data_IF_937969902349
#
_entry.id   IF_937969902349
#
_cell.length_a   1.000
_cell.length_b   1.000
_cell.length_c   1.000
_cell.angle_alpha   90.00
_cell.angle_beta   90.00
_cell.angle_gamma   90.00
#
_symmetry.space_group_name_H-M   'P 1'
#
loop_
_entity.id
_entity.type
_entity.pdbx_description
1 polymer ?
#
# COMPACT_ATOMS: atom_id res chain seq x y z
N UNK A 1 43.03 -62.60 -52.50
CA UNK A 1 42.70 -61.21 -53.02
C UNK A 1 41.23 -61.07 -53.28
N UNK A 2 40.99 -60.47 -51.87
CA UNK A 2 38.85 -60.11 -51.29
C UNK A 2 39.39 -58.76 -51.72
N UNK A 3 38.49 -58.10 -52.60
CA UNK A 3 38.02 -56.37 -52.48
C UNK A 3 37.07 -56.66 -51.56
N UNK A 4 37.32 -55.52 -50.91
CA UNK A 4 36.51 -54.71 -49.62
C UNK A 4 35.79 -53.83 -50.61
N UNK A 5 34.38 -53.57 -50.51
CA UNK A 5 33.10 -52.58 -50.59
C UNK A 5 32.92 -51.83 -49.73
N UNK A 6 33.08 -50.48 -49.86
CA UNK A 6 33.31 -49.34 -49.61
C UNK A 6 31.60 -48.96 -49.80
N UNK A 7 30.55 -49.17 -48.78
CA UNK A 7 29.34 -48.62 -48.76
C UNK A 7 29.75 -47.54 -47.74
N UNK A 8 29.27 -46.23 -48.64
CA UNK A 8 29.41 -44.76 -47.94
C UNK A 8 28.24 -44.76 -47.26
N UNK A 9 28.30 -45.01 -45.77
CA UNK A 9 26.81 -44.43 -45.09
C UNK A 9 26.93 -42.35 -44.82
N UNK A 10 26.06 -42.10 -45.38
CA UNK A 10 25.66 -40.81 -45.75
C UNK A 10 25.07 -40.47 -44.43
N UNK A 11 25.50 -40.18 -43.39
CA UNK A 11 24.58 -39.58 -41.83
C UNK A 11 24.36 -38.29 -42.35
N UNK A 12 22.71 -38.35 -42.63
CA UNK A 12 21.93 -36.81 -42.47
C UNK A 12 21.75 -36.49 -41.27
N UNK A 13 22.75 -35.60 -40.78
CA UNK A 13 22.12 -34.75 -39.35
C UNK A 13 21.31 -33.79 -39.94
N UNK A 14 20.18 -34.85 -39.10
CA UNK A 14 18.99 -33.78 -38.68
C UNK A 14 18.97 -32.11 -37.63
N UNK A 15 19.58 -31.24 -38.13
CA UNK A 15 19.79 -30.08 -37.03
C UNK A 15 18.20 -29.71 -36.08
N UNK A 16 18.01 -30.35 -35.28
CA UNK A 16 16.49 -30.13 -34.94
C UNK A 16 16.82 -28.62 -34.31
N UNK A 17 16.41 -27.31 -34.86
CA UNK A 17 16.43 -26.69 -34.45
C UNK A 17 14.93 -26.34 -33.41
N UNK A 18 15.31 -26.68 -32.08
CA UNK A 18 14.90 -26.09 -30.75
C UNK A 18 14.68 -24.59 -30.51
N UNK A 19 13.93 -23.78 -31.52
CA UNK A 19 13.20 -22.37 -30.89
C UNK A 19 12.25 -22.68 -29.69
N UNK A 20 13.34 -22.36 -28.77
CA UNK A 20 12.73 -22.12 -27.16
C UNK A 20 11.78 -20.50 -27.33
N UNK A 21 11.00 -20.83 -27.69
CA UNK A 21 9.91 -19.66 -27.63
C UNK A 21 10.06 -18.93 -25.46
N UNK A 22 10.63 -18.46 -25.51
CA UNK A 22 10.93 -17.96 -23.87
C UNK A 22 9.30 -16.68 -24.04
N UNK A 23 7.93 -17.64 -24.12
CA UNK A 23 7.12 -16.77 -23.34
C UNK A 23 7.74 -16.36 -21.94
N UNK A 24 8.23 -14.90 -22.14
CA UNK A 24 8.40 -14.42 -20.90
C UNK A 24 6.73 -14.40 -20.22
N UNK A 25 6.60 -15.43 -19.22
CA UNK A 25 5.62 -14.79 -18.15
C UNK A 25 6.39 -13.46 -17.53
N UNK A 26 5.49 -12.21 -17.65
CA UNK A 26 5.97 -11.09 -16.79
C UNK A 26 4.82 -11.26 -15.75
N UNK A 27 5.40 -12.07 -14.76
CA UNK A 27 4.92 -11.89 -13.45
C UNK A 27 4.60 -10.49 -12.96
N UNK A 28 3.40 -10.51 -12.86
CA UNK A 28 2.76 -9.62 -12.36
C UNK A 28 3.11 -9.36 -11.38
N UNK A 29 3.70 -8.50 -10.69
CA UNK A 29 4.46 -8.11 -9.66
C UNK A 29 3.50 -7.44 -8.98
N UNK A 30 2.67 -8.37 -7.19
CA UNK A 30 1.90 -7.87 -6.95
C UNK A 30 2.96 -7.05 -6.28
N UNK A 31 1.74 -6.02 -5.71
CA UNK A 31 2.06 -4.81 -4.65
C UNK A 31 1.36 -5.05 -3.71
N UNK A 32 1.93 -4.90 -2.39
CA UNK A 32 1.72 -4.93 -0.83
C UNK A 32 0.99 -3.33 0.06
N UNK A 33 -0.05 -3.43 -0.04
CA UNK A 33 -0.58 -2.44 0.72
C UNK A 33 -0.30 -2.72 2.17
N UNK A 34 0.65 -1.88 2.83
CA UNK A 34 1.50 -2.72 3.93
C UNK A 34 0.38 -1.21 5.23
N UNK A 35 0.19 -2.12 6.32
CA UNK A 35 0.37 -1.38 7.66
C UNK A 35 -1.19 -0.35 7.03
N UNK A 36 -2.04 -0.34 6.25
CA UNK A 36 -3.81 0.62 6.66
C UNK A 36 -4.12 0.35 7.74
N UNK A 37 -4.10 1.67 8.61
CA UNK A 37 -5.04 1.42 10.14
C UNK A 37 -6.14 2.34 9.93
N UNK A 38 -7.29 2.39 10.35
CA UNK A 38 -8.43 2.76 10.10
C UNK A 38 -9.31 3.18 11.42
N UNK A 39 -9.12 4.07 11.96
CA UNK A 39 -9.49 5.00 13.12
C UNK A 39 -11.04 5.79 13.16
N UNK A 40 -11.40 5.61 13.71
CA UNK A 40 -12.92 6.23 13.86
C UNK A 40 -13.05 7.49 15.15
N UNK A 41 -13.50 8.63 15.03
CA UNK A 41 -13.50 9.36 16.08
C UNK A 41 -15.18 10.05 16.09
N UNK A 42 -15.79 9.55 16.44
CA UNK A 42 -17.52 9.93 16.67
C UNK A 42 -17.27 11.26 17.65
N UNK A 43 -18.81 12.40 17.56
CA UNK A 43 -18.60 12.89 18.47
C UNK A 43 -18.98 12.40 19.73
N UNK A 44 -19.60 10.68 19.72
CA UNK A 44 -20.45 10.44 21.12
C UNK A 44 -20.49 8.98 20.77
N UNK A 45 -20.51 8.36 22.11
CA UNK A 45 -20.11 6.74 21.62
C UNK A 45 -21.07 6.26 21.20
N UNK A 46 -20.53 5.61 19.36
CA UNK A 46 -21.45 5.54 18.47
C UNK A 46 -21.11 3.81 17.72
N UNK A 47 -22.54 2.91 17.32
CA UNK A 47 -21.95 1.87 17.01
C UNK A 47 -21.62 1.74 15.28
N UNK A 48 -20.32 1.51 15.09
CA UNK A 48 -20.05 1.54 13.73
C UNK A 48 -19.80 0.17 12.84
N UNK A 49 -20.11 0.16 11.60
CA UNK A 49 -19.94 -0.83 10.95
C UNK A 49 -18.55 -0.60 9.54
N UNK A 50 -17.89 -1.23 9.65
CA UNK A 50 -16.95 -0.44 8.77
C UNK A 50 -17.01 -1.64 7.83
N UNK A 51 -16.85 -1.20 6.34
CA UNK A 51 -16.90 -2.34 5.24
C UNK A 51 -15.62 -1.80 3.89
N UNK A 52 -14.58 -2.88 3.85
CA UNK A 52 -13.61 -3.01 3.02
C UNK A 52 -13.99 -3.51 1.95
N UNK A 53 -14.32 -2.73 0.22
CA UNK A 53 -14.36 -3.49 -0.54
C UNK A 53 -12.77 -3.44 -1.70
N UNK A 54 -11.90 -4.53 -1.75
CA UNK A 54 -10.74 -4.18 -1.97
C UNK A 54 -10.31 -5.57 -3.09
N UNK A 55 -9.94 -4.52 -4.29
CA UNK A 55 -9.55 -4.65 -5.40
C UNK A 55 -8.37 -5.87 -5.73
N UNK A 56 -8.02 -6.86 -4.89
CA UNK A 56 -6.92 -7.98 -4.68
C UNK A 56 -7.71 -8.74 -3.52
N UNK A 57 -6.33 -9.22 -3.18
CA UNK A 57 -6.56 -10.29 -1.76
C UNK A 57 -6.46 -9.44 -0.35
N UNK A 58 -7.19 -10.18 0.97
CA UNK A 58 -6.47 -9.51 1.89
C UNK A 58 -5.80 -10.42 2.89
N UNK A 59 -4.64 -10.00 3.38
CA UNK A 59 -3.91 -11.27 3.52
C UNK A 59 -3.59 -11.13 5.28
N UNK A 60 -3.78 -10.12 5.89
CA UNK A 60 -3.92 -9.96 7.05
C UNK A 60 -5.05 -8.83 7.52
N UNK A 61 -5.56 -9.12 8.77
CA UNK A 61 -6.71 -8.25 9.23
C UNK A 61 -7.13 -8.29 10.81
N UNK A 62 -6.83 -7.15 11.52
CA UNK A 62 -7.12 -7.53 12.89
C UNK A 62 -7.63 -6.09 13.72
N UNK A 63 -9.01 -5.99 14.40
CA UNK A 63 -9.39 -7.39 14.66
C UNK A 63 -9.75 -8.37 13.13
N UNK A 64 -10.25 -9.24 13.43
CA UNK A 64 -10.67 -10.16 12.05
C UNK A 64 -11.52 -9.78 11.34
N UNK A 65 -11.42 -9.66 9.77
CA UNK A 65 -12.52 -8.98 9.03
C UNK A 65 -13.24 -10.73 8.45
N UNK A 66 -14.57 -10.25 9.12
CA UNK A 66 -15.91 -10.71 8.11
C UNK A 66 -16.62 -10.63 7.10
N UNK A 67 -17.62 -10.07 7.34
CA UNK A 67 -18.44 -9.31 7.01
C UNK A 67 -18.25 -8.27 6.64
N UNK A 68 -17.57 -7.54 7.71
CA UNK A 68 -17.17 -6.01 7.99
C UNK A 68 -16.41 -6.41 9.32
N UNK A 69 -16.23 -5.18 10.09
CA UNK A 69 -15.71 -4.12 10.92
C UNK A 69 -17.20 -4.02 11.89
N UNK A 70 -17.19 -4.58 12.73
CA UNK A 70 -18.56 -4.00 13.78
C UNK A 70 -18.12 -3.86 15.36
N UNK A 71 -18.16 -2.29 15.66
CA UNK A 71 -17.22 -1.68 16.91
C UNK A 71 -18.52 -0.89 17.18
N UNK A 72 -18.21 -0.75 18.81
CA UNK A 72 -18.65 0.53 19.26
C UNK A 72 -17.38 1.69 19.20
N UNK A 73 -17.12 2.74 18.48
CA UNK A 73 -16.13 3.95 18.86
C UNK A 73 -16.81 4.74 19.86
N UNK A 74 -15.47 5.35 20.46
CA UNK A 74 -15.63 6.38 21.27
C UNK A 74 -14.98 7.69 20.84
N UNK A 75 -15.06 8.78 21.35
CA UNK A 75 -14.32 10.12 20.83
C UNK A 75 -13.65 10.34 20.70
N UNK A 76 -12.94 9.20 22.01
CA UNK A 76 -11.19 9.54 21.90
C UNK A 76 -10.47 8.25 20.91
N UNK A 77 -11.23 7.39 19.74
CA UNK A 77 -10.91 7.15 18.97
C UNK A 77 -10.97 5.32 19.67
N UNK A 78 -10.98 5.29 20.37
CA UNK A 78 -10.93 3.74 21.30
C UNK A 78 -12.19 3.23 20.67
N UNK A 79 -11.76 1.54 20.23
CA UNK A 79 -12.96 1.07 19.60
C UNK A 79 -13.25 -0.15 20.49
N UNK A 80 -14.51 -0.70 20.84
CA UNK A 80 -14.56 -1.97 21.08
C UNK A 80 -15.62 -2.78 20.58
N UNK A 81 -15.17 -4.30 20.47
CA UNK A 81 -15.85 -5.26 19.85
C UNK A 81 -16.94 -5.92 20.63
N UNK A 82 -17.93 -6.70 19.62
CA UNK A 82 -18.93 -7.14 20.91
C UNK A 82 -18.52 -8.02 22.23
N UNK A 83 -17.08 -8.35 22.13
CA UNK A 83 -16.50 -9.16 23.08
C UNK A 83 -16.19 -8.20 24.05
N UNK A 84 -16.35 -6.82 23.86
CA UNK A 84 -15.96 -6.14 24.96
C UNK A 84 -13.99 -5.92 25.10
N UNK A 85 -13.26 -6.58 24.40
CA UNK A 85 -11.92 -6.14 23.55
C UNK A 85 -11.69 -4.68 22.69
N UNK A 86 -10.48 -3.81 23.47
CA UNK A 86 -10.39 -2.96 22.83
C UNK A 86 -9.60 -2.56 21.71
N UNK A 87 -9.55 -2.21 21.04
CA UNK A 87 -8.56 -1.80 19.93
C UNK A 87 -8.09 -0.20 19.88
N UNK A 88 -7.19 0.28 19.19
CA UNK A 88 -6.66 1.64 18.54
C UNK A 88 -6.96 2.03 17.44
N UNK A 89 -7.11 1.03 16.53
CA UNK A 89 -7.90 0.97 15.11
C UNK A 89 -7.94 -0.42 14.86
N UNK A 90 -9.06 0.03 13.22
CA UNK A 90 -9.00 -1.47 12.51
C UNK A 90 -7.63 -1.32 11.83
N UNK A 91 -7.45 -2.92 11.39
CA UNK A 91 -6.16 -3.00 10.56
C UNK A 91 -6.21 -3.78 9.65
N UNK A 92 -5.58 -3.77 8.30
CA UNK A 92 -5.41 -4.29 7.51
C UNK A 92 -4.23 -4.83 6.32
N UNK A 93 -4.23 -5.57 5.69
CA UNK A 93 -3.22 -5.96 4.57
C UNK A 93 -3.89 -6.74 3.35
N UNK A 94 -3.25 -6.13 2.00
CA UNK A 94 -3.77 -7.13 1.20
C UNK A 94 -2.43 -6.69 -0.37
N UNK A 95 -2.69 -7.58 -0.99
CA UNK A 95 -2.02 -8.15 -2.31
C UNK A 95 -2.75 -7.31 -3.45
N UNK A 96 -2.68 -6.85 -4.43
CA UNK A 96 -2.82 -5.98 -5.38
C UNK A 96 -2.16 -5.98 -6.88
N UNK A 97 -2.77 -5.75 -7.55
CA UNK A 97 -2.12 -5.59 -8.88
C UNK A 97 -1.74 -3.89 -9.93
N UNK A 98 -2.72 -2.83 -8.50
CA UNK A 98 -2.61 -1.65 -8.54
C UNK A 98 -1.39 -0.86 -9.08
N UNK A 99 -0.77 -0.20 -9.90
CA UNK A 99 -0.17 1.02 -10.67
C UNK A 99 -0.21 2.26 -10.03
N UNK A 100 0.87 2.57 -9.05
CA UNK A 100 0.56 3.65 -8.45
C UNK A 100 1.03 5.01 -9.40
N UNK A 101 0.99 5.77 -8.80
CA UNK A 101 1.27 7.09 -9.72
C UNK A 101 2.94 7.82 -9.40
N UNK A 102 3.67 7.80 -9.97
CA UNK A 102 5.04 8.49 -9.87
C UNK A 102 5.17 9.87 -10.64
N UNK A 103 3.62 10.40 -11.17
CA UNK A 103 4.24 11.66 -12.22
C UNK A 103 4.81 12.84 -11.21
N UNK A 104 4.47 12.97 -10.05
CA UNK A 104 4.39 13.80 -9.26
C UNK A 104 4.79 13.40 -8.06
N UNK A 105 5.47 13.90 -6.58
CA UNK A 105 5.83 13.57 -5.57
C UNK A 105 6.92 14.00 -4.90
N UNK A 106 7.89 13.52 -4.23
CA UNK A 106 9.08 14.00 -3.34
C UNK A 106 10.06 12.96 -3.58
N UNK A 107 11.17 13.49 -4.10
CA UNK A 107 12.85 12.88 -3.72
C UNK A 107 13.18 13.60 -2.88
N UNK A 108 13.64 12.57 -1.31
CA UNK A 108 13.61 12.92 -0.46
C UNK A 108 14.88 12.23 -0.12
N UNK A 109 16.17 12.92 1.09
CA UNK A 109 16.86 11.79 1.09
C UNK A 109 16.70 11.25 2.74
N UNK A 110 17.08 10.39 2.63
CA UNK A 110 16.83 8.83 3.73
C UNK A 110 17.13 9.93 4.79
N UNK A 111 18.49 10.78 5.49
CA UNK A 111 18.35 11.58 6.52
C UNK A 111 17.08 12.64 7.04
N UNK A 112 16.46 12.90 5.56
CA UNK A 112 15.76 14.09 6.00
C UNK A 112 14.28 13.44 5.47
N UNK A 113 13.89 12.20 5.65
CA UNK A 113 13.11 11.17 5.81
C UNK A 113 11.80 11.94 7.36
N UNK A 114 12.30 11.90 7.83
CA UNK A 114 11.39 12.42 9.96
C UNK A 114 11.33 13.86 9.44
N UNK A 115 11.66 14.77 9.60
CA UNK A 115 11.42 15.96 8.84
C UNK A 115 10.01 16.40 8.05
N UNK A 116 10.28 15.58 6.39
CA UNK A 116 9.31 15.90 5.21
C UNK A 116 8.29 14.79 5.67
N UNK A 117 8.23 13.63 6.48
CA UNK A 117 6.68 13.02 6.76
C UNK A 117 6.33 13.97 8.32
N UNK A 118 7.37 14.08 9.11
CA UNK A 118 6.63 15.47 9.96
C UNK A 118 5.92 16.54 9.47
N UNK A 119 6.31 17.26 8.44
CA UNK A 119 5.24 18.06 7.67
C UNK A 119 4.51 17.73 7.06
N UNK A 120 4.90 16.74 5.79
CA UNK A 120 3.97 16.27 4.93
C UNK A 120 2.45 15.42 5.62
N UNK A 121 2.68 14.58 6.57
CA UNK A 121 1.66 14.05 7.43
C UNK A 121 0.72 15.24 7.97
N UNK A 122 1.08 16.13 8.51
CA UNK A 122 0.65 17.26 9.17
C UNK A 122 -0.49 18.22 8.20
N UNK A 123 0.54 18.08 6.93
CA UNK A 123 -0.59 19.18 5.61
C UNK A 123 -1.66 18.25 5.11
N UNK A 124 -1.42 16.37 5.18
CA UNK A 124 -2.18 15.68 4.73
C UNK A 124 -3.52 15.91 5.74
N UNK A 125 -3.54 15.89 7.21
CA UNK A 125 -4.36 16.50 8.28
C UNK A 125 -4.17 15.27 9.46
N UNK A 126 -3.26 14.64 9.52
CA UNK A 126 -3.46 13.59 10.54
C UNK A 126 -2.81 14.36 11.96
N UNK A 127 -3.05 14.12 12.66
CA UNK A 127 -2.70 14.03 14.11
C UNK A 127 -1.70 13.92 14.51
N UNK A 128 -0.79 14.68 14.98
CA UNK A 128 0.75 14.15 15.91
C UNK A 128 0.97 12.88 16.44
N UNK A 129 -0.44 11.99 16.86
CA UNK A 129 -0.19 10.97 17.34
C UNK A 129 -0.44 9.71 15.89
N UNK A 130 -0.96 9.82 15.70
CA UNK A 130 -1.39 9.29 13.76
C UNK A 130 -0.25 9.28 12.82
N UNK A 131 0.38 10.48 13.08
CA UNK A 131 1.69 10.62 12.09
C UNK A 131 2.88 9.75 12.96
N UNK A 132 3.16 9.90 14.17
CA UNK A 132 3.96 9.37 14.95
C UNK A 132 3.97 8.11 14.83
N UNK A 133 2.80 7.03 14.90
CA UNK A 133 2.08 5.51 14.07
C UNK A 133 3.12 5.31 13.27
N UNK A 134 2.20 6.31 11.79
CA UNK A 134 2.83 5.95 11.02
C UNK A 134 5.05 6.62 10.10
N UNK A 135 5.22 7.25 11.06
CA UNK A 135 6.88 7.52 10.94
C UNK A 135 7.54 6.10 11.40
N UNK A 136 6.96 5.59 12.60
CA UNK A 136 7.83 4.50 13.28
C UNK A 136 7.56 3.46 12.52
N UNK A 137 6.39 3.26 11.67
CA UNK A 137 6.39 1.94 11.06
C UNK A 137 7.51 1.98 9.61
N UNK A 138 7.22 3.51 8.94
CA UNK A 138 7.77 3.27 7.76
C UNK A 138 9.46 3.97 7.56
N UNK A 139 9.69 4.70 8.48
CA UNK A 139 11.24 5.68 8.96
C UNK A 139 11.94 3.83 8.62
N UNK A 140 12.10 3.11 9.54
CA UNK A 140 13.13 2.24 9.69
C UNK A 140 13.71 1.65 8.67
N UNK A 141 12.43 1.71 7.00
CA UNK A 141 13.01 1.04 5.75
C UNK A 141 13.24 1.70 4.94
N UNK A 142 12.99 3.35 5.13
CA UNK A 142 13.82 4.60 4.56
C UNK A 142 14.79 5.24 4.68
N UNK A 143 15.72 5.42 6.15
CA UNK A 143 16.11 6.09 6.59
C UNK A 143 17.45 6.11 6.17
N UNK A 144 18.17 4.81 6.13
CA UNK A 144 19.08 4.44 5.55
C UNK A 144 18.90 4.37 3.80
N UNK A 145 18.46 4.39 3.12
CA UNK A 145 17.93 4.66 1.50
C UNK A 145 19.13 6.16 1.18
N UNK A 146 20.02 6.03 0.37
CA UNK A 146 20.52 7.51 -0.21
C UNK A 146 19.09 8.40 -0.40
N UNK A 147 17.93 7.90 -1.17
CA UNK A 147 16.75 8.90 -1.49
C UNK A 147 15.47 8.20 -1.83
N UNK A 148 14.60 8.59 -0.94
CA UNK A 148 13.37 8.01 -1.20
C UNK A 148 12.36 8.45 -2.07
N UNK A 149 12.03 8.38 -3.10
CA UNK A 149 11.09 8.94 -4.19
C UNK A 149 9.36 8.54 -3.80
N UNK A 150 8.77 9.45 -3.07
CA UNK A 150 7.02 9.29 -2.56
C UNK A 150 6.51 9.96 -3.11
N UNK A 151 5.31 9.50 -3.15
CA UNK A 151 4.13 10.02 -3.54
C UNK A 151 2.73 9.31 -2.65
N UNK A 152 1.73 10.60 -2.38
CA UNK A 152 0.91 10.55 -1.66
C UNK A 152 -0.48 10.20 -2.86
N UNK A 153 -0.74 9.12 -2.59
CA UNK A 153 -2.01 8.31 -3.66
C UNK A 153 -3.74 9.11 -3.34
N UNK A 154 -3.92 9.37 -4.35
CA UNK A 154 -5.65 9.71 -4.06
C UNK A 154 -6.62 8.81 -4.51
N UNK A 155 -6.92 8.93 -5.56
CA UNK A 155 -7.87 8.38 -6.71
C UNK A 155 -7.54 6.70 -6.84
N UNK A 156 -6.60 6.94 -7.49
CA UNK A 156 -5.85 5.08 -7.65
C UNK A 156 -5.68 4.29 -6.40
N UNK A 157 -5.55 4.63 -5.14
CA UNK A 157 -6.06 3.61 -3.81
C UNK A 157 -7.14 3.79 -3.72
N UNK A 158 -7.83 5.26 -3.45
CA UNK A 158 -9.04 4.77 -3.16
C UNK A 158 -10.14 4.24 -3.86
N UNK A 159 -9.50 4.22 -5.13
CA UNK A 159 -10.95 3.11 -5.88
C UNK A 159 -10.66 2.02 -5.69
N UNK A 160 -9.36 1.17 -5.38
CA UNK A 160 -8.60 -0.15 -5.01
C UNK A 160 -9.10 -0.79 -3.87
N UNK A 161 -9.28 0.35 -2.86
CA UNK A 161 -10.09 -0.05 -1.83
C UNK A 161 -10.22 0.88 -0.71
N UNK A 162 -11.91 0.82 -1.17
CA UNK A 162 -13.25 1.20 -1.58
C UNK A 162 -13.61 0.86 0.38
N UNK A 163 -14.16 1.96 0.96
CA UNK A 163 -14.94 1.99 2.42
C UNK A 163 -15.59 2.18 2.50
N UNK A 164 -16.52 1.41 2.69
CA UNK A 164 -17.82 2.24 3.53
C UNK A 164 -18.32 1.69 5.12
N UNK A 165 -18.84 3.23 5.22
CA UNK A 165 -18.60 3.39 7.36
C UNK A 165 -20.61 3.98 7.32
N UNK A 166 -20.74 2.76 8.36
CA UNK A 166 -21.82 3.23 8.75
C UNK A 166 -21.84 3.40 10.26
N UNK A 167 -22.62 4.37 10.74
CA UNK A 167 -23.50 5.90 10.23
C UNK A 167 -22.17 6.69 9.25
N UNK A 168 -23.05 6.88 8.43
CA UNK A 168 -22.02 7.92 6.97
C UNK A 168 -20.58 9.10 8.05
N UNK A 169 -19.83 8.91 8.22
CA UNK A 169 -18.84 10.17 8.69
C UNK A 169 -18.75 11.48 7.77
N UNK A 170 -18.93 12.36 8.79
CA UNK A 170 -18.98 13.59 8.29
C UNK A 170 -17.33 14.28 7.67
N UNK A 171 -16.23 13.44 8.26
CA UNK A 171 -15.10 13.73 7.64
C UNK A 171 -14.41 12.46 6.99
N UNK A 172 -14.12 12.32 6.22
CA UNK A 172 -12.40 11.66 5.92
C UNK A 172 -11.66 12.08 5.25
N UNK A 173 -10.51 11.79 6.14
CA UNK A 173 -9.00 11.60 5.77
C UNK A 173 -8.09 10.23 5.29
N UNK A 174 -7.93 10.28 3.88
CA UNK A 174 -7.43 8.83 3.79
C UNK A 174 -5.40 9.07 2.86
N UNK A 175 -4.92 8.36 3.80
CA UNK A 175 -3.41 8.96 3.45
C UNK A 175 -2.34 7.82 3.20
N UNK A 176 -2.50 7.37 1.53
CA UNK A 176 -1.51 6.25 1.14
C UNK A 176 -0.44 6.63 0.67
N UNK A 177 0.96 6.56 1.14
CA UNK A 177 2.09 6.69 0.91
C UNK A 177 2.63 5.52 -0.27
N UNK A 178 2.84 5.79 -1.73
CA UNK A 178 3.26 5.02 -2.27
C UNK A 178 5.24 5.44 -2.26
N UNK A 179 5.91 4.75 -2.25
CA UNK A 179 7.49 4.46 -2.35
C UNK A 179 8.19 4.09 -2.57
N UNK A 180 9.68 3.78 -3.50
CA UNK A 180 10.55 3.31 -3.26
C UNK A 180 12.21 3.92 -3.29
N UNK A 181 13.02 3.02 -3.00
CA UNK A 181 14.07 3.48 -2.78
C UNK A 181 14.71 4.56 -3.70
N UNK A 182 15.61 5.27 -4.37
CA UNK A 182 16.65 5.43 -5.18
C UNK A 182 18.07 5.45 -4.71
N UNK A 183 18.75 5.36 -5.96
CA UNK A 183 20.50 5.81 -5.36
C UNK A 183 21.22 7.24 -5.77
N UNK A 184 20.59 7.37 -6.60
CA UNK A 184 20.60 9.23 -7.32
C UNK A 184 19.44 10.00 -7.32
N UNK A 185 19.46 10.99 -6.35
CA UNK A 185 18.10 12.14 -6.49
C UNK A 185 18.17 12.44 -8.22
N UNK A 186 16.50 12.79 -8.08
CA UNK A 186 15.56 12.47 -9.53
C UNK A 186 14.92 14.06 -8.84
N UNK A 187 14.47 14.79 -10.17
CA UNK A 187 13.69 15.84 -9.87
C UNK A 187 12.59 15.26 -10.23
N UNK A 188 11.53 15.77 -9.56
CA UNK A 188 10.04 15.58 -10.16
C UNK A 188 9.04 16.59 -9.68
N UNK A 189 7.70 16.80 -10.71
CA UNK A 189 6.67 17.79 -9.89
C UNK A 189 6.34 17.32 -8.44
N UNK A 190 6.29 18.72 -7.45
CA UNK A 190 5.68 18.30 -6.00
C UNK A 190 4.08 18.06 -6.44
N UNK A 191 3.87 17.20 -5.44
CA UNK A 191 2.25 17.04 -5.20
C UNK A 191 1.68 18.36 -4.30
N UNK A 192 0.23 19.00 -4.37
CA UNK A 192 -0.14 19.78 -3.35
C UNK A 192 -0.54 18.31 -2.23
N UNK A 193 -0.58 18.64 -1.16
CA UNK A 193 -0.67 18.36 0.19
C UNK A 193 -1.86 18.94 0.73
N UNK A 194 -3.26 18.69 0.68
CA UNK A 194 -4.00 19.38 1.42
C UNK A 194 -4.93 18.24 1.99
N UNK A 195 -5.49 18.78 3.21
CA UNK A 195 -6.71 17.80 3.63
C UNK A 195 -8.07 18.87 4.16
N UNK A 196 -8.88 18.20 4.29
CA UNK A 196 -10.51 18.26 5.00
C UNK A 196 -10.32 18.81 6.28
N UNK A 197 -10.91 19.98 6.86
CA UNK A 197 -10.55 20.12 8.26
C UNK A 197 -11.27 18.96 8.95
N UNK A 198 -11.38 18.63 10.08
CA UNK A 198 -12.20 17.77 10.87
C UNK A 198 -13.14 18.17 11.68
N UNK A 199 -14.23 17.28 11.02
CA UNK A 199 -15.39 17.98 11.74
C UNK A 199 -16.59 16.76 11.63
N UNK A 200 -17.47 16.77 12.86
CA UNK A 200 -18.19 15.58 13.30
C UNK A 200 -17.52 14.54 13.26
N UNK A 201 -18.25 13.53 13.38
CA UNK A 201 -17.58 11.65 12.32
C UNK A 201 -16.59 11.65 11.96
N UNK A 202 -15.22 11.73 12.31
CA UNK A 202 -14.13 11.81 11.39
C UNK A 202 -13.30 10.41 12.00
N UNK A 203 -13.27 10.05 10.05
CA UNK A 203 -12.77 8.96 9.90
C UNK A 203 -11.83 8.88 9.14
N UNK A 204 -10.31 8.32 9.77
CA UNK A 204 -9.07 8.26 9.24
C UNK A 204 -8.73 7.01 8.94
N UNK A 205 -7.94 7.08 7.81
CA UNK A 205 -7.54 5.93 7.20
C UNK A 205 -5.45 5.80 6.87
N UNK A 206 -4.57 5.62 7.44
CA UNK A 206 -3.59 5.73 7.20
C UNK A 206 -2.90 4.39 6.26
N UNK A 207 -1.86 4.41 5.66
CA UNK A 207 -1.36 2.59 5.43
C UNK A 207 -0.30 3.44 3.80
N UNK A 208 0.53 2.55 3.01
CA UNK A 208 1.19 2.69 2.56
C UNK A 208 2.00 1.64 1.70
N UNK A 209 2.69 1.72 0.39
CA UNK A 209 3.34 0.59 -0.43
C UNK A 209 4.69 0.68 -0.35
N UNK A 210 5.76 -0.02 -0.27
CA UNK A 210 7.22 0.37 -1.29
C UNK A 210 6.97 -0.62 -2.35
N UNK A 211 7.29 0.34 -3.15
CA UNK A 211 6.86 -0.13 -5.01
C UNK A 211 8.58 -0.54 -5.58
N UNK A 212 8.37 -1.63 -6.02
CA UNK A 212 10.11 -2.05 -6.40
C UNK A 212 10.28 -1.50 -7.89
#
# INVERSE_FOLDING_TARGET
>A
MRKLDRKSVMVILMAVSCVFSFAGCQEKMEECDAKPVIYLYPESKTDVTVKLDYAGELTCTYPEYRDGWKVTASPDGTLTDADGQTYNYLYWEGENSVSYDFSSGYCVAGSDTVSFLEDALQQLGLTRQEANEFIVYWLPLMKENPYNLITFQSDVYTQAAQLSVDPTPDTVIRVFMAWKPLKDAVEIPAQDLTAPDRTGFTVVEWGGSQVR
#
